data_IF_422865152211
#
_entry.id   IF_422865152211
#
_cell.length_a   1.000
_cell.length_b   1.000
_cell.length_c   1.000
_cell.angle_alpha   90.00
_cell.angle_beta   90.00
_cell.angle_gamma   90.00
#
_symmetry.space_group_name_H-M   'P 1'
#
loop_
_entity.id
_entity.type
_entity.pdbx_description
1 polymer ?
#
# COMPACT_ATOMS: atom_id res chain seq x y z
N UNK A 1 26.51 10.82 10.13
CA UNK A 1 25.53 10.74 11.23
C UNK A 1 25.74 9.55 11.64
N UNK A 2 25.99 9.08 13.44
CA UNK A 2 25.85 8.39 13.91
C UNK A 2 24.14 7.36 13.66
N UNK A 3 23.78 6.23 13.90
CA UNK A 3 22.52 5.86 13.79
C UNK A 3 21.77 5.81 14.86
N UNK A 4 20.56 6.15 14.65
CA UNK A 4 19.48 5.97 15.73
C UNK A 4 18.76 5.03 16.19
N UNK A 5 18.59 4.50 17.34
CA UNK A 5 18.11 3.27 17.56
C UNK A 5 16.72 3.24 18.15
N UNK A 6 15.72 2.92 17.99
CA UNK A 6 14.58 2.77 18.57
C UNK A 6 13.91 1.85 18.84
N UNK A 7 13.25 1.43 19.61
CA UNK A 7 12.52 0.20 19.61
C UNK A 7 10.82 0.38 20.30
N UNK A 8 10.43 -1.26 20.48
CA UNK A 8 8.96 -1.06 20.85
C UNK A 8 7.93 -0.31 20.10
N UNK A 9 6.62 0.20 21.26
CA UNK A 9 5.73 1.33 20.50
C UNK A 9 6.28 2.60 19.85
N UNK A 10 7.04 3.32 20.59
CA UNK A 10 7.67 4.35 19.42
C UNK A 10 7.72 3.99 18.11
N UNK A 11 8.75 3.43 18.38
CA UNK A 11 9.38 2.51 16.70
C UNK A 11 7.86 2.16 15.77
N UNK A 12 6.85 1.13 16.25
CA UNK A 12 5.44 1.23 15.75
C UNK A 12 4.76 1.84 15.46
N UNK A 13 4.76 3.31 16.49
CA UNK A 13 3.80 4.58 15.93
C UNK A 13 4.78 5.10 14.52
N UNK A 14 5.72 5.41 14.87
CA UNK A 14 6.60 6.20 13.52
C UNK A 14 6.01 5.04 12.41
N UNK A 15 6.12 3.96 12.35
CA UNK A 15 6.25 3.86 11.07
C UNK A 15 4.61 3.57 10.85
N UNK A 16 3.88 3.57 11.57
CA UNK A 16 2.60 3.66 11.14
C UNK A 16 1.64 5.21 10.66
N UNK A 17 2.51 5.85 11.27
CA UNK A 17 2.13 7.31 10.75
C UNK A 17 2.92 7.44 9.09
N UNK A 18 4.35 6.97 8.67
CA UNK A 18 4.80 6.72 7.52
C UNK A 18 3.76 6.05 6.46
N UNK A 19 3.61 4.85 7.46
CA UNK A 19 2.46 4.11 6.31
C UNK A 19 1.10 4.87 5.84
N UNK A 20 0.75 5.57 6.77
CA UNK A 20 -0.56 6.61 6.59
C UNK A 20 -0.34 7.98 5.77
N UNK A 21 0.56 8.32 5.80
CA UNK A 21 0.97 9.67 5.10
C UNK A 21 1.06 8.90 3.33
N UNK A 22 1.67 8.05 3.22
CA UNK A 22 2.02 7.26 1.80
C UNK A 22 0.47 6.45 1.36
N UNK A 23 -0.46 5.96 1.87
CA UNK A 23 -1.52 5.73 1.73
C UNK A 23 -2.54 6.34 1.45
N UNK A 24 -2.84 7.54 2.30
CA UNK A 24 -3.62 8.69 2.23
C UNK A 24 -3.21 9.12 1.06
N UNK A 25 -2.58 9.70 0.45
CA UNK A 25 -2.29 10.47 -0.58
C UNK A 25 -2.47 9.49 -1.62
N UNK A 26 -1.72 8.10 -1.90
CA UNK A 26 -2.37 7.59 -2.78
C UNK A 26 -4.39 6.76 -2.95
N UNK A 27 -5.02 6.57 -1.77
CA UNK A 27 -6.71 5.84 -1.89
C UNK A 27 -7.08 7.04 -2.44
N UNK A 28 -7.05 8.08 -2.66
CA UNK A 28 -7.98 9.52 -3.04
C UNK A 28 -7.92 8.71 -4.22
N UNK A 29 -7.12 8.00 -5.03
CA UNK A 29 -7.02 7.89 -6.53
C UNK A 29 -7.65 6.98 -7.10
N UNK A 30 -8.20 5.93 -5.76
CA UNK A 30 -8.94 4.37 -6.21
C UNK A 30 -9.92 4.44 -6.69
N UNK A 31 -9.99 3.69 -7.44
CA UNK A 31 -11.61 3.51 -9.01
C UNK A 31 -11.55 4.84 -9.55
N UNK A 32 -13.21 4.45 -10.14
CA UNK A 32 -13.48 5.84 -11.18
C UNK A 32 -14.00 6.95 -10.60
N UNK A 33 -14.05 7.29 -9.24
CA UNK A 33 -14.29 8.29 -8.94
C UNK A 33 -13.20 8.78 -8.29
N UNK A 34 -11.92 8.21 -8.42
CA UNK A 34 -10.51 8.49 -7.92
C UNK A 34 -10.25 10.15 -8.08
N UNK A 35 -10.03 10.74 -7.05
CA UNK A 35 -9.84 12.24 -7.27
C UNK A 35 -7.97 12.43 -7.70
N UNK A 36 -7.75 13.34 -8.23
CA UNK A 36 -6.56 13.70 -8.56
C UNK A 36 -5.66 14.28 -7.58
N UNK A 37 -4.42 13.75 -7.60
CA UNK A 37 -3.39 14.37 -6.64
C UNK A 37 -2.69 15.29 -7.69
N UNK A 38 -2.01 16.63 -6.93
CA UNK A 38 -1.41 17.38 -7.45
C UNK A 38 -0.11 17.11 -6.92
N UNK A 39 1.47 16.89 -7.88
CA UNK A 39 2.30 17.26 -7.78
C UNK A 39 3.10 18.20 -8.10
N UNK A 40 3.64 18.32 -7.48
CA UNK A 40 4.84 19.70 -7.38
C UNK A 40 6.25 19.15 -8.88
N UNK A 41 6.62 20.22 -9.45
CA UNK A 41 7.49 19.74 -10.02
C UNK A 41 8.49 21.22 -9.90
N UNK A 42 9.92 21.34 -9.68
CA UNK A 42 11.10 21.70 -9.97
C UNK A 42 10.97 22.72 -10.75
N UNK A 43 10.74 22.17 -11.93
CA UNK A 43 10.47 23.36 -12.89
C UNK A 43 9.41 22.97 -13.51
N UNK A 44 8.83 24.03 -14.42
CA UNK A 44 7.48 23.84 -15.17
C UNK A 44 6.08 24.00 -14.72
N UNK A 45 5.41 22.97 -14.90
CA UNK A 45 3.89 23.31 -14.18
C UNK A 45 3.96 21.44 -13.57
N UNK A 46 2.64 21.77 -12.44
CA UNK A 46 2.72 20.82 -11.50
C UNK A 46 2.23 19.95 -12.26
N UNK A 47 2.50 18.11 -11.73
CA UNK A 47 1.93 17.25 -12.52
C UNK A 47 0.16 16.79 -11.95
N UNK A 48 -0.45 16.90 -12.75
CA UNK A 48 -1.98 16.22 -12.08
C UNK A 48 -1.69 14.64 -12.34
N UNK A 49 -2.19 13.79 -11.73
CA UNK A 49 -2.30 12.22 -11.78
C UNK A 49 -3.67 11.88 -11.01
N UNK A 50 -3.96 11.05 -11.54
CA UNK A 50 -4.75 9.69 -10.62
C UNK A 50 -4.06 8.41 -10.44
N UNK A 51 -2.71 8.16 -11.10
CA UNK A 51 -2.15 6.75 -10.88
C UNK A 51 -1.75 7.07 -9.70
N UNK A 52 -1.79 5.91 -8.51
CA UNK A 52 -1.30 5.93 -7.55
C UNK A 52 0.01 5.48 -6.90
N UNK A 53 0.95 4.71 -8.68
CA UNK A 53 2.28 4.59 -8.52
C UNK A 53 3.04 5.81 -8.58
N UNK A 54 2.52 6.63 -9.63
CA UNK A 54 2.90 7.83 -9.73
C UNK A 54 2.94 8.67 -8.24
N UNK A 55 1.86 8.72 -7.63
CA UNK A 55 1.80 9.80 -6.37
C UNK A 55 2.65 8.88 -5.13
N UNK A 56 2.84 7.03 -5.28
CA UNK A 56 3.97 6.79 -4.32
C UNK A 56 5.49 6.72 -4.63
N UNK A 57 5.89 7.34 -5.69
CA UNK A 57 7.15 7.53 -6.06
C UNK A 57 7.45 8.83 -5.20
N UNK A 58 6.40 9.40 -5.11
CA UNK A 58 6.85 11.33 -5.08
C UNK A 58 7.04 11.40 -3.55
N UNK A 59 6.72 10.41 -2.84
CA UNK A 59 6.41 10.34 -1.47
C UNK A 59 7.53 9.99 -0.54
N UNK A 60 8.31 11.24 -0.03
CA UNK A 60 9.53 11.55 0.86
C UNK A 60 9.52 12.07 1.87
N UNK A 61 9.89 11.45 2.96
CA UNK A 61 9.16 11.88 4.76
C UNK A 61 10.51 12.49 5.04
N UNK A 62 10.24 13.58 5.80
CA UNK A 62 11.64 14.83 6.61
C UNK A 62 11.83 13.70 7.75
N UNK A 63 11.16 12.58 8.40
CA UNK A 63 11.51 12.07 9.21
C UNK A 63 11.68 10.78 8.94
N UNK A 64 13.03 10.15 8.89
CA UNK A 64 13.20 8.99 8.74
C UNK A 64 12.87 7.97 8.85
N UNK A 65 12.88 7.66 10.27
CA UNK A 65 11.58 6.48 10.66
C UNK A 65 9.94 6.77 10.14
N UNK A 66 9.11 7.61 9.99
CA UNK A 66 7.94 7.78 9.08
C UNK A 66 8.46 7.61 7.55
N UNK A 67 9.64 8.02 7.34
CA UNK A 67 10.11 7.77 5.88
C UNK A 67 10.02 6.13 5.51
N UNK A 68 10.53 5.20 6.49
CA UNK A 68 10.85 3.97 6.47
C UNK A 68 9.56 3.30 6.35
N UNK A 69 8.45 3.64 6.98
CA UNK A 69 7.44 3.03 7.04
C UNK A 69 6.79 3.87 5.19
N UNK A 70 6.97 4.34 4.57
CA UNK A 70 6.27 4.69 3.65
C UNK A 70 7.11 3.96 2.53
N UNK A 71 8.30 4.15 2.93
CA UNK A 71 9.31 3.39 1.93
C UNK A 71 8.69 1.51 1.83
N UNK A 72 8.01 1.28 2.50
CA UNK A 72 7.67 0.02 3.09
C UNK A 72 6.68 -0.56 2.24
N UNK A 73 5.83 0.33 2.18
CA UNK A 73 4.42 0.67 1.61
C UNK A 73 4.44 0.84 0.12
N UNK A 74 5.74 1.48 -0.21
CA UNK A 74 6.10 1.69 -1.96
C UNK A 74 6.59 0.56 -2.05
N UNK A 75 7.39 0.15 -1.66
CA UNK A 75 7.44 -1.56 -1.87
C UNK A 75 6.54 -2.74 -2.65
N UNK A 76 5.56 -2.73 -1.75
CA UNK A 76 4.40 -3.30 -1.95
C UNK A 76 3.29 -2.71 -3.05
N UNK A 77 3.54 -1.49 -3.20
CA UNK A 77 2.64 -0.95 -4.97
C UNK A 77 3.47 -1.32 -5.65
N UNK A 78 4.86 -1.00 -5.92
CA UNK A 78 5.78 -1.13 -6.74
C UNK A 78 5.86 -2.79 -7.31
N UNK A 79 6.33 -3.63 -6.23
CA UNK A 79 5.97 -5.33 -6.47
C UNK A 79 4.67 -5.76 -7.70
N UNK A 80 3.44 -5.32 -6.53
CA UNK A 80 2.06 -5.57 -7.23
C UNK A 80 2.41 -5.11 -8.46
N UNK A 81 2.82 -3.63 -9.31
CA UNK A 81 2.86 -3.56 -10.49
C UNK A 81 3.99 -4.10 -11.51
N UNK A 82 4.77 -4.49 -10.61
CA UNK A 82 5.73 -5.36 -11.61
C UNK A 82 5.22 -7.11 -11.65
N UNK A 83 4.39 -7.41 -11.30
CA UNK A 83 3.83 -8.51 -11.18
C UNK A 83 2.52 -8.35 -12.08
N UNK A 84 2.00 -7.73 -11.72
CA UNK A 84 0.36 -7.57 -12.64
C UNK A 84 0.33 -6.38 -13.61
N UNK A 85 0.81 -5.78 -13.34
CA UNK A 85 0.50 -4.07 -14.18
C UNK A 85 -0.61 -3.01 -13.67
N UNK A 86 -1.45 -3.61 -12.47
CA UNK A 86 -2.28 -2.27 -11.73
C UNK A 86 -2.84 -3.05 -10.54
N UNK A 87 -3.29 -2.71 -9.62
CA UNK A 87 -3.73 -2.70 -8.17
C UNK A 87 -3.08 -2.49 -7.20
N UNK A 88 -2.18 -1.41 -7.63
CA UNK A 88 -1.20 -0.52 -6.59
C UNK A 88 -1.83 -0.37 -5.37
N UNK A 89 -2.78 0.63 -6.11
CA UNK A 89 -3.49 1.49 -4.88
C UNK A 89 -4.68 0.37 -4.23
N UNK A 90 -4.95 -0.42 -4.41
CA UNK A 90 -5.64 -1.65 -4.14
C UNK A 90 -4.66 -2.18 -2.62
N UNK A 91 -3.09 -2.53 -3.20
CA UNK A 91 -2.28 -3.38 -2.26
C UNK A 91 -1.83 -2.50 -1.36
N UNK A 92 -1.52 -0.90 -1.92
CA UNK A 92 -1.06 0.34 -0.47
C UNK A 92 -2.52 0.17 0.74
N UNK A 93 -3.67 0.12 -0.02
CA UNK A 93 -4.90 -0.01 1.11
C UNK A 93 -4.96 -0.66 1.63
N UNK A 94 -4.83 -2.01 1.12
CA UNK A 94 -4.68 -3.26 2.28
C UNK A 94 -3.76 -3.63 3.00
N UNK A 95 -2.26 -3.27 2.63
CA UNK A 95 -1.28 -3.06 3.47
C UNK A 95 -1.42 -2.18 4.73
N UNK A 96 -2.10 -0.49 4.61
CA UNK A 96 -2.19 0.43 5.65
C UNK A 96 -3.57 -0.54 6.42
N UNK A 97 -4.24 -1.30 5.90
CA UNK A 97 -5.55 -2.15 7.10
C UNK A 97 -5.01 -3.06 7.63
N UNK A 98 -4.31 -4.22 7.48
CA UNK A 98 -3.41 -4.51 7.91
C UNK A 98 -2.75 -4.31 9.25
N UNK A 99 -1.63 -3.53 8.44
CA UNK A 99 -0.82 -2.98 9.47
C UNK A 99 -1.19 -2.49 11.06
N UNK A 100 -2.26 -1.66 10.25
CA UNK A 100 -3.22 -0.41 11.52
C UNK A 100 -3.60 -2.08 12.28
N UNK A 101 -4.30 -2.80 11.93
CA UNK A 101 -5.14 -3.28 12.80
C UNK A 101 -4.40 -4.44 13.29
N UNK A 102 -2.81 -5.17 12.92
CA UNK A 102 -2.10 -5.66 13.55
C UNK A 102 -1.13 -4.81 14.52
N UNK A 103 -0.76 -3.88 14.49
CA UNK A 103 -0.12 -2.96 15.12
C UNK A 103 -1.05 -2.90 17.02
N UNK A 104 -2.46 -2.26 16.07
CA UNK A 104 -3.24 -2.29 17.66
C UNK A 104 -3.56 -3.86 18.62
N UNK A 105 -3.57 -5.03 17.42
CA UNK A 105 -3.35 -5.92 18.01
C UNK A 105 -2.33 -6.46 19.27
N UNK A 106 -1.14 -6.00 18.47
CA UNK A 106 0.36 -6.11 19.26
C UNK A 106 0.19 -5.36 20.32
N UNK A 107 -0.04 -3.79 20.98
CA UNK A 107 -0.19 -3.04 21.74
C UNK A 107 -1.07 -3.80 22.32
N UNK A 108 -2.41 -4.14 22.51
CA UNK A 108 -3.33 -5.38 23.40
C UNK A 108 -2.27 -6.41 23.99
N UNK A 109 -1.12 -6.55 23.28
CA UNK A 109 -0.63 -7.61 24.09
C UNK A 109 -0.66 -9.23 22.96
N UNK A 110 -1.09 -9.04 22.09
CA UNK A 110 -1.03 -10.33 20.95
C UNK A 110 0.32 -10.33 20.93
N UNK A 111 0.69 -11.99 20.57
CA UNK A 111 1.82 -12.27 19.97
C UNK A 111 1.95 -11.72 18.81
N UNK A 112 2.93 -11.16 17.88
CA UNK A 112 3.30 -10.60 16.99
C UNK A 112 3.51 -11.82 15.60
N UNK A 113 4.22 -12.87 16.33
CA UNK A 113 4.11 -14.04 15.38
C UNK A 113 2.91 -14.82 15.13
N UNK A 114 1.89 -14.86 16.28
CA UNK A 114 0.90 -15.44 16.31
C UNK A 114 0.09 -14.77 14.88
N UNK A 115 -0.04 -12.98 15.31
CA UNK A 115 -1.08 -12.67 14.30
C UNK A 115 -0.68 -12.83 12.57
N UNK A 116 1.09 -12.49 12.54
CA UNK A 116 1.62 -12.91 11.73
C UNK A 116 0.75 -14.35 10.87
N UNK A 117 1.29 -15.23 11.71
CA UNK A 117 0.97 -16.75 10.79
C UNK A 117 -1.00 -16.54 10.64
N UNK A 118 -1.91 -15.91 11.51
CA UNK A 118 -3.25 -16.05 10.92
C UNK A 118 -3.45 -15.32 10.02
N UNK A 119 -2.27 -14.12 9.40
CA UNK A 119 -2.70 -13.31 8.46
C UNK A 119 -2.05 -14.48 7.57
N UNK A 120 -1.33 -14.69 7.59
CA UNK A 120 -0.47 -15.96 6.12
C UNK A 120 -1.97 -17.12 6.18
N UNK A 121 -2.07 -17.73 6.71
CA UNK A 121 -3.27 -18.85 6.81
C UNK A 121 -5.25 -17.94 5.92
N UNK A 122 -4.91 -16.96 6.20
CA UNK A 122 -6.30 -15.98 5.94
C UNK A 122 -6.02 -16.01 4.27
N UNK A 123 -4.95 -15.35 4.48
CA UNK A 123 -4.49 -14.85 2.73
C UNK A 123 -4.49 -16.44 1.67
N UNK A 124 -3.74 -16.96 2.13
CA UNK A 124 -3.76 -18.92 1.71
C UNK A 124 -5.21 -19.34 1.09
N UNK A 125 -5.81 -19.33 2.17
CA UNK A 125 -7.50 -19.60 1.58
C UNK A 125 -8.49 -18.71 1.10
N UNK A 126 -8.07 -17.41 1.58
CA UNK A 126 -8.72 -16.50 0.46
C UNK A 126 -8.14 -16.18 -1.29
N UNK A 127 -6.79 -16.50 -1.23
CA UNK A 127 -6.18 -16.77 -2.88
C UNK A 127 -6.94 -17.79 -3.50
N UNK A 128 -6.79 -19.35 -3.00
CA UNK A 128 -7.58 -20.40 -3.27
C UNK A 128 -8.92 -20.15 -3.24
N UNK A 129 -9.79 -19.44 -2.83
CA UNK A 129 -11.04 -19.23 -2.89
C UNK A 129 -11.05 -18.17 -4.18
N UNK A 130 -10.35 -17.19 -3.97
CA UNK A 130 -10.57 -16.54 -5.78
C UNK A 130 -9.98 -16.96 -6.96
N UNK A 131 -9.49 -17.96 -6.80
CA UNK A 131 -8.96 -18.97 -7.79
C UNK A 131 -9.94 -19.99 -8.40
N UNK A 132 -11.12 -20.09 -7.39
CA UNK A 132 -11.84 -20.84 -7.80
C UNK A 132 -13.53 -19.84 -8.09
N UNK A 133 -13.15 -18.91 -7.54
CA UNK A 133 -14.44 -17.54 -8.58
C UNK A 133 -13.54 -16.97 -9.79
N UNK A 134 -12.89 -17.77 -10.38
CA UNK A 134 -12.34 -16.70 -11.36
C UNK A 134 -12.91 -17.21 -12.33
N UNK A 135 -12.96 -16.56 -13.48
CA UNK A 135 -13.46 -16.80 -15.17
C UNK A 135 -12.71 -16.60 -16.29
N UNK A 136 -12.43 -17.61 -16.87
CA UNK A 136 -11.60 -17.61 -18.25
C UNK A 136 -11.65 -16.60 -19.04
N UNK A 137 -11.14 -15.40 -19.40
CA UNK A 137 -11.74 -14.52 -20.46
C UNK A 137 -11.66 -14.62 -21.78
N UNK A 138 -12.83 -14.50 -22.38
CA UNK A 138 -12.91 -14.58 -24.29
C UNK A 138 -13.13 -13.51 -24.65
N UNK A 139 -13.14 -13.34 -26.14
CA UNK A 139 -13.71 -12.53 -26.65
C UNK A 139 -13.65 -10.86 -26.61
N UNK A 140 -15.13 -10.02 -26.54
CA UNK A 140 -15.29 -9.27 -26.18
C UNK A 140 -15.01 -8.48 -24.18
N UNK A 141 -14.72 -9.95 -23.49
CA UNK A 141 -14.34 -9.47 -22.18
C UNK A 141 -13.06 -8.77 -22.00
N UNK A 142 -11.70 -9.38 -23.15
CA UNK A 142 -10.74 -8.38 -22.97
C UNK A 142 -11.12 -7.26 -23.47
N UNK A 143 -11.58 -6.60 -23.85
CA UNK A 143 -11.81 -5.29 -23.91
C UNK A 143 -12.03 -4.41 -23.29
N UNK A 144 -13.23 -5.34 -22.07
CA UNK A 144 -13.79 -4.57 -21.04
C UNK A 144 -12.84 -4.44 -19.97
N UNK A 145 -11.91 -5.66 -19.78
CA UNK A 145 -10.83 -5.67 -18.83
C UNK A 145 -9.67 -4.67 -19.16
N UNK A 146 -9.08 -4.30 -20.38
CA UNK A 146 -8.56 -3.19 -20.79
C UNK A 146 -9.12 -1.58 -21.42
N UNK A 147 -10.29 -1.53 -20.69
CA UNK A 147 -10.52 -0.17 -20.92
C UNK A 147 -11.13 0.19 -19.28
N UNK A 148 -10.40 -0.48 -18.73
CA UNK A 148 -10.44 0.39 -16.87
C UNK A 148 -9.46 1.39 -16.91
#
# INVERSE_FOLDING_TARGET
MAKQIIYGEHSRQAVLRGINQLADAVKVTLGPKGRNVVIDKKFGSPTITKDGVTVAKEIDLKDPLENMGAQMVREVASKTSDTAGDGTTTATVLAQAIYREGAKNVAAGANPMDVKRGIEKAVEALTGALKKMSKPVSGNMVAQVGTI
#
